data_IF_382575561469
#
_entry.id   IF_382575561469
#
_cell.length_a   1.000
_cell.length_b   1.000
_cell.length_c   1.000
_cell.angle_alpha   90.00
_cell.angle_beta   90.00
_cell.angle_gamma   90.00
#
_symmetry.space_group_name_H-M   'P 1'
#
loop_
_entity.id
_entity.type
_entity.pdbx_description
1 polymer ?
#
# COMPACT_ATOMS: atom_id res chain seq x y z
N UNK A 1 -21.21 -8.27 2.94
CA UNK A 1 -20.87 -6.91 2.61
C UNK A 1 -19.99 -6.29 2.60
N UNK A 2 -18.89 -6.32 1.22
CA UNK A 2 -17.38 -5.24 1.43
C UNK A 2 -17.11 -4.90 2.87
N UNK A 3 -16.38 -5.03 3.94
CA UNK A 3 -15.89 -3.99 4.91
C UNK A 3 -14.98 -2.77 4.22
N UNK A 4 -15.06 -1.27 4.34
CA UNK A 4 -14.40 -0.34 3.96
C UNK A 4 -14.45 -0.07 5.30
N UNK A 5 -12.92 0.87 5.29
CA UNK A 5 -12.51 1.77 6.33
C UNK A 5 -12.17 3.29 5.25
N UNK A 6 -12.28 4.43 6.47
CA UNK A 6 -11.94 5.37 5.90
C UNK A 6 -11.14 6.64 6.84
N UNK A 7 -10.14 6.88 6.27
CA UNK A 7 -9.62 7.52 7.67
C UNK A 7 -10.01 8.93 8.28
N UNK A 8 -10.88 9.56 7.34
CA UNK A 8 -11.18 10.73 7.51
C UNK A 8 -13.08 10.40 8.46
N UNK A 9 -14.02 9.24 7.66
CA UNK A 9 -15.20 9.31 8.19
C UNK A 9 -14.90 8.09 9.47
N UNK A 10 -13.81 7.23 9.70
CA UNK A 10 -13.68 6.66 10.98
C UNK A 10 -12.51 7.38 11.37
N UNK A 11 -12.45 8.60 11.87
CA UNK A 11 -11.56 9.22 12.88
C UNK A 11 -11.51 8.65 14.28
N UNK A 12 -10.96 8.66 15.09
CA UNK A 12 -11.08 8.21 16.86
C UNK A 12 -10.65 9.17 17.24
N UNK A 13 -11.57 10.05 18.07
CA UNK A 13 -11.14 10.99 19.58
C UNK A 13 -10.73 10.11 20.94
N UNK A 14 -10.67 8.78 20.40
CA UNK A 14 -10.00 7.50 21.13
C UNK A 14 -8.92 7.08 20.79
N UNK A 15 -7.51 7.27 20.61
CA UNK A 15 -6.52 6.84 20.08
C UNK A 15 -5.70 5.58 20.81
N UNK A 16 -5.84 4.22 20.27
CA UNK A 16 -5.85 3.06 20.43
C UNK A 16 -4.97 2.42 19.25
N UNK A 17 -4.90 1.21 19.82
CA UNK A 17 -4.26 0.28 18.97
C UNK A 17 -4.98 -0.85 17.94
N UNK A 18 -6.63 0.15 17.94
CA UNK A 18 -7.63 -0.64 16.96
C UNK A 18 -7.49 -0.06 15.50
N UNK A 19 -7.95 0.16 15.05
CA UNK A 19 -8.17 -0.42 13.15
C UNK A 19 -7.61 1.38 12.34
N UNK A 20 -7.60 2.47 13.13
CA UNK A 20 -7.02 3.42 13.41
C UNK A 20 -6.23 3.97 14.73
N UNK A 21 -5.16 4.11 14.23
CA UNK A 21 -4.35 4.62 15.42
C UNK A 21 -3.43 5.95 15.04
N UNK A 22 -2.81 6.89 15.72
CA UNK A 22 -2.57 8.16 15.47
C UNK A 22 -0.90 8.11 16.22
N UNK A 23 -0.28 8.92 15.83
CA UNK A 23 1.13 8.71 16.32
C UNK A 23 2.69 9.20 15.43
N UNK A 24 3.56 9.17 16.48
CA UNK A 24 5.07 8.99 15.31
C UNK A 24 5.87 8.94 15.23
N UNK A 25 6.85 8.97 14.36
CA UNK A 25 7.97 8.04 14.34
C UNK A 25 9.22 8.68 14.88
N UNK A 26 10.40 8.40 15.55
CA UNK A 26 11.17 9.20 15.98
C UNK A 26 11.96 10.10 14.45
N UNK A 27 12.68 10.63 15.00
CA UNK A 27 13.73 11.76 13.64
C UNK A 27 14.94 10.12 13.72
N UNK A 28 15.05 10.91 12.14
CA UNK A 28 15.89 10.07 11.36
C UNK A 28 15.50 9.71 10.19
N UNK A 29 15.62 9.84 9.14
CA UNK A 29 15.39 9.06 8.07
C UNK A 29 14.56 8.45 7.50
N UNK A 30 14.38 7.44 8.45
CA UNK A 30 14.17 6.05 8.34
C UNK A 30 12.31 6.48 8.35
N UNK A 31 11.96 6.09 7.80
CA UNK A 31 9.85 6.13 7.74
C UNK A 31 10.09 4.34 8.39
N UNK A 32 10.63 3.50 8.52
CA UNK A 32 10.41 2.43 9.48
C UNK A 32 11.04 2.46 10.97
N UNK A 33 10.50 1.91 11.30
CA UNK A 33 11.22 1.44 13.21
C UNK A 33 9.85 1.75 14.10
N UNK A 34 10.43 2.62 15.06
CA UNK A 34 9.54 2.96 16.55
C UNK A 34 8.19 4.03 16.00
N UNK A 35 7.01 3.34 16.33
CA UNK A 35 5.75 4.01 16.37
C UNK A 35 5.48 4.28 18.05
N UNK A 36 5.27 5.45 17.90
CA UNK A 36 5.00 6.02 19.41
C UNK A 36 3.55 6.38 19.46
N UNK A 37 2.26 6.54 20.51
CA UNK A 37 1.29 7.12 20.13
C UNK A 37 1.11 8.23 20.40
N UNK A 38 0.40 9.12 19.49
CA UNK A 38 -0.35 10.40 20.22
C UNK A 38 -0.88 10.02 21.66
N UNK A 39 -0.85 11.04 22.83
CA UNK A 39 -1.31 10.71 24.15
C UNK A 39 -2.41 11.31 24.19
N UNK A 40 -2.39 13.00 23.62
CA UNK A 40 -3.00 14.32 23.72
C UNK A 40 -3.71 14.45 22.71
N UNK A 41 -5.15 14.75 23.16
CA UNK A 41 -5.87 15.57 22.29
C UNK A 41 -6.25 16.81 22.89
N UNK A 42 -6.24 17.76 21.96
CA UNK A 42 -6.42 19.05 22.22
C UNK A 42 -7.56 20.09 21.11
N UNK A 43 -8.53 20.64 22.12
CA UNK A 43 -9.14 21.77 20.93
C UNK A 43 -8.48 22.93 20.53
N UNK A 44 -8.18 23.43 19.17
CA UNK A 44 -8.45 24.35 18.90
C UNK A 44 -8.73 25.71 19.90
N UNK A 45 -7.60 26.50 20.48
CA UNK A 45 -8.02 27.21 21.58
C UNK A 45 -8.67 28.30 21.03
N UNK A 46 -8.75 28.86 19.59
CA UNK A 46 -9.97 29.64 18.57
C UNK A 46 -11.56 29.11 18.89
N UNK A 47 -11.56 27.95 19.32
CA UNK A 47 -13.17 27.10 19.08
C UNK A 47 -13.14 27.28 17.62
N UNK A 48 -12.09 27.02 16.15
CA UNK A 48 -12.51 26.79 15.33
C UNK A 48 -13.31 25.46 15.09
N UNK A 49 -13.53 24.53 15.66
CA UNK A 49 -13.69 23.19 15.57
C UNK A 49 -12.76 22.34 15.16
N UNK A 50 -11.63 22.89 14.80
CA UNK A 50 -10.15 21.26 14.58
C UNK A 50 -9.86 20.75 15.94
N UNK A 51 -9.62 19.63 16.16
CA UNK A 51 -9.03 18.92 17.00
C UNK A 51 -7.31 18.42 17.00
N UNK A 52 -6.76 18.18 17.67
CA UNK A 52 -5.67 17.91 17.21
C UNK A 52 -4.79 16.62 18.28
N UNK A 53 -4.83 15.44 17.73
CA UNK A 53 -3.99 14.34 18.29
C UNK A 53 -2.23 14.82 18.14
N UNK A 54 -1.52 15.04 19.35
CA UNK A 54 -0.25 15.59 19.87
C UNK A 54 0.74 14.41 20.49
N UNK A 55 1.75 14.82 20.66
CA UNK A 55 2.22 14.14 21.50
C UNK A 55 2.51 14.77 23.04
N UNK A 56 2.58 14.49 23.95
CA UNK A 56 2.86 15.03 25.67
C UNK A 56 3.46 16.51 25.66
N UNK A 57 4.33 16.67 24.83
CA UNK A 57 5.45 17.65 24.85
C UNK A 57 5.02 18.89 24.17
N UNK A 58 3.66 18.25 23.10
CA UNK A 58 3.48 19.46 22.11
C UNK A 58 2.07 20.23 22.78
N UNK A 59 1.51 19.85 24.04
CA UNK A 59 0.56 20.24 24.60
C UNK A 59 0.40 22.02 24.56
N UNK A 60 -0.47 22.71 24.65
CA UNK A 60 -0.60 23.71 24.25
C UNK A 60 -0.20 24.95 25.82
N UNK A 61 0.40 25.59 26.31
CA UNK A 61 0.69 26.39 27.10
C UNK A 61 0.26 27.36 26.91
N UNK A 62 -1.33 27.67 28.04
CA UNK A 62 -1.83 29.32 27.78
C UNK A 62 -1.09 30.50 28.40
N UNK A 63 -0.03 30.59 28.47
CA UNK A 63 0.40 31.59 29.28
C UNK A 63 1.41 32.76 27.70
N UNK A 64 1.83 32.06 27.08
CA UNK A 64 2.09 32.24 26.28
C UNK A 64 1.46 33.57 24.94
N UNK A 65 0.21 33.03 24.68
CA UNK A 65 -0.75 33.94 23.79
C UNK A 65 -0.04 34.25 22.16
N UNK A 66 0.87 32.64 21.75
CA UNK A 66 1.05 32.27 20.69
C UNK A 66 0.08 30.97 20.62
N UNK A 67 -0.18 30.88 19.52
CA UNK A 67 -1.23 29.36 19.51
C UNK A 67 -0.08 28.42 19.57
N UNK A 68 -0.24 27.85 20.66
CA UNK A 68 1.14 27.13 20.91
C UNK A 68 0.81 25.64 19.95
N UNK A 69 -0.24 25.08 19.36
CA UNK A 69 -0.18 24.10 18.01
C UNK A 69 -0.07 25.14 16.80
N UNK A 70 1.37 24.37 15.66
CA UNK A 70 1.27 23.93 14.69
C UNK A 70 2.77 23.80 14.56
N UNK A 71 3.43 24.46 14.23
CA UNK A 71 4.85 24.69 13.44
C UNK A 71 5.89 23.41 13.80
N UNK A 72 6.15 23.22 14.92
CA UNK A 72 7.41 22.45 15.41
C UNK A 72 6.86 21.14 15.36
N UNK A 73 5.95 20.80 15.48
CA UNK A 73 5.44 19.27 16.30
C UNK A 73 4.77 18.43 15.74
N UNK A 74 4.79 16.64 15.63
CA UNK A 74 4.57 15.90 15.03
C UNK A 74 2.77 16.49 15.15
N UNK A 75 1.49 16.08 14.28
CA UNK A 75 0.45 16.37 14.73
C UNK A 75 -0.76 15.77 13.48
N UNK A 76 -1.79 14.98 14.47
CA UNK A 76 -2.74 14.73 13.07
C UNK A 76 -4.11 15.80 13.88
N UNK A 77 -4.48 16.38 12.80
CA UNK A 77 -5.49 17.54 13.04
C UNK A 77 -6.78 16.92 12.52
N UNK A 78 -7.83 17.14 12.94
CA UNK A 78 -9.00 16.62 12.13
C UNK A 78 -10.70 18.15 12.37
N UNK A 79 -11.52 18.02 11.38
CA UNK A 79 -12.31 19.35 11.08
C UNK A 79 -13.71 18.33 11.29
N UNK A 80 -13.92 19.07 12.54
CA UNK A 80 -15.35 18.40 13.24
C UNK A 80 -16.21 19.07 12.86
N UNK A 81 -16.12 20.09 12.00
CA UNK A 81 -17.43 20.61 11.29
C UNK A 81 -18.05 20.24 9.98
N UNK A 82 -19.00 19.71 9.66
CA UNK A 82 -19.24 20.15 8.05
C UNK A 82 -19.55 20.80 7.02
N UNK A 83 -18.58 21.62 7.22
CA UNK A 83 -17.82 22.63 6.00
C UNK A 83 -16.83 23.14 6.49
N UNK A 84 -16.33 23.80 5.56
CA UNK A 84 -14.90 24.41 5.16
C UNK A 84 -14.36 25.13 6.41
N UNK A 85 -13.00 24.94 6.75
CA UNK A 85 -13.00 25.37 8.29
C UNK A 85 -11.73 26.20 7.61
N UNK A 86 -11.49 27.38 8.35
CA UNK A 86 -9.82 27.86 8.15
C UNK A 86 -9.04 27.89 9.30
N UNK A 87 -8.42 27.65 9.59
CA UNK A 87 -6.67 27.80 11.00
C UNK A 87 -6.26 28.87 10.45
N UNK A 88 -5.60 30.23 11.55
CA UNK A 88 -5.14 31.22 11.04
C UNK A 88 -4.10 30.16 11.79
N UNK A 89 -2.69 30.10 11.09
CA UNK A 89 -1.58 30.03 12.18
C UNK A 89 -0.37 30.90 11.63
N UNK A 90 0.11 31.64 12.89
CA UNK A 90 0.99 32.60 12.32
C UNK A 90 0.70 34.02 11.49
N UNK A 91 1.13 33.99 10.18
CA UNK A 91 0.71 34.73 9.24
C UNK A 91 0.25 33.63 8.08
N UNK A 92 0.35 32.29 7.80
CA UNK A 92 -0.37 31.54 7.10
C UNK A 92 -2.04 31.20 7.36
N UNK A 93 -2.98 30.33 6.36
CA UNK A 93 -3.64 29.87 6.81
C UNK A 93 -3.79 28.65 6.18
N UNK A 94 -4.44 27.97 6.97
CA UNK A 94 -4.84 26.21 6.42
C UNK A 94 -6.59 26.10 6.86
N UNK A 95 -6.26 25.47 4.86
CA UNK A 95 -7.94 25.52 4.53
C UNK A 95 -8.07 23.72 5.17
N UNK A 96 -9.56 23.85 5.71
CA UNK A 96 -9.71 22.25 6.03
C UNK A 96 -10.90 22.05 5.21
N UNK A 97 -11.00 21.57 4.88
CA UNK A 97 -12.37 20.90 4.30
C UNK A 97 -13.26 19.74 5.06
N UNK A 98 -14.70 20.09 5.16
CA UNK A 98 -15.57 19.37 6.05
C UNK A 98 -14.88 17.81 6.54
N UNK A 99 -15.21 17.69 7.31
CA UNK A 99 -14.59 16.38 8.04
C UNK A 99 -13.46 15.81 7.55
N UNK A 100 -12.06 16.77 6.97
CA UNK A 100 -10.74 16.32 6.96
C UNK A 100 -9.68 16.44 7.96
N UNK A 101 -9.22 15.37 7.35
CA UNK A 101 -7.68 15.02 8.20
C UNK A 101 -6.52 15.95 7.34
N UNK A 102 -5.70 16.58 8.61
CA UNK A 102 -4.41 17.03 8.19
C UNK A 102 -3.27 16.22 8.84
N UNK A 103 -2.42 16.35 8.06
CA UNK A 103 -1.44 15.58 8.89
C UNK A 103 0.07 16.73 9.19
N UNK A 104 0.68 16.64 9.79
CA UNK A 104 1.75 17.69 10.00
C UNK A 104 2.76 16.95 10.93
N UNK A 105 4.51 16.80 9.52
CA UNK A 105 5.41 16.33 10.49
C UNK A 105 6.20 17.32 11.45
N UNK A 106 7.23 17.40 12.13
CA UNK A 106 8.01 18.13 12.97
C UNK A 106 9.23 18.34 12.73
N UNK A 107 9.81 19.81 12.88
CA UNK A 107 10.88 20.33 12.41
C UNK A 107 12.04 19.84 12.89
N UNK A 108 11.91 18.88 13.99
CA UNK A 108 12.84 17.96 14.78
C UNK A 108 13.14 16.71 13.79
N UNK A 109 11.94 16.52 12.86
CA UNK A 109 12.62 15.46 11.74
C UNK A 109 11.64 14.82 12.20
N UNK A 110 11.04 14.73 13.12
CA UNK A 110 9.91 12.83 13.40
C UNK A 110 8.79 13.40 12.04
N UNK A 111 8.22 11.94 12.44
CA UNK A 111 7.09 11.77 11.21
C UNK A 111 5.73 11.38 11.72
N UNK A 112 5.19 12.45 10.94
CA UNK A 112 3.48 12.09 11.92
C UNK A 112 3.14 11.01 10.82
N UNK A 113 2.43 9.87 11.75
CA UNK A 113 1.85 8.65 11.37
C UNK A 113 0.03 8.70 11.07
N UNK A 114 -0.61 8.00 10.39
CA UNK A 114 -1.85 7.71 10.71
C UNK A 114 -1.59 6.28 10.31
N UNK A 115 -1.93 5.15 10.97
CA UNK A 115 -2.11 3.80 11.21
C UNK A 115 -3.02 3.07 10.91
N UNK A 116 -3.12 2.20 9.83
CA UNK A 116 -4.44 1.53 9.39
C UNK A 116 -3.45 0.07 10.50
N UNK A 117 -4.36 -0.83 11.15
CA UNK A 117 -4.42 -1.77 11.39
C UNK A 117 -5.37 -2.81 11.04
N UNK A 118 -5.04 -4.68 10.25
CA UNK A 118 -6.01 -4.62 9.55
C UNK A 118 -6.35 -5.87 10.56
N UNK A 119 -8.25 -5.77 10.96
CA UNK A 119 -8.85 -6.67 11.39
C UNK A 119 -9.59 -7.79 11.13
N UNK A 120 -9.03 -7.95 10.16
CA UNK A 120 -8.70 -9.26 9.50
C UNK A 120 -7.66 -10.01 8.32
N UNK A 121 -7.59 -11.14 8.16
CA UNK A 121 -6.66 -11.13 6.42
C UNK A 121 -7.38 -11.18 5.47
N UNK A 122 -6.69 -10.72 4.30
CA UNK A 122 -7.72 -10.52 2.94
C UNK A 122 -6.64 -9.27 2.27
N UNK A 123 -6.89 -9.44 0.88
CA UNK A 123 -6.44 -8.41 0.19
C UNK A 123 -6.87 -7.07 0.26
N UNK A 124 -6.60 -5.85 0.25
CA UNK A 124 -7.30 -4.79 0.64
C UNK A 124 -6.12 -3.80 -0.72
N UNK A 125 -7.89 -3.13 -1.13
CA UNK A 125 -7.42 -1.85 -2.40
C UNK A 125 -7.15 -0.90 -1.50
N UNK A 126 -6.00 0.12 -1.55
CA UNK A 126 -5.99 1.34 -1.28
C UNK A 126 -5.98 2.18 -2.24
N UNK A 127 -7.06 3.26 -1.65
CA UNK A 127 -7.00 4.70 -2.82
C UNK A 127 -6.22 5.80 -1.81
N UNK A 128 -5.24 6.62 -2.24
CA UNK A 128 -4.85 7.22 -1.33
C UNK A 128 -4.29 9.17 -1.91
N UNK A 129 -4.98 9.79 -1.28
CA UNK A 129 -4.12 11.03 -1.49
C UNK A 129 -3.91 12.13 -0.62
N UNK A 130 -2.18 12.45 -0.92
CA UNK A 130 -1.98 13.37 -0.19
C UNK A 130 -2.02 15.04 -0.88
N UNK A 131 -2.69 16.27 -0.15
CA UNK A 131 -2.41 17.19 -0.93
C UNK A 131 -1.88 18.63 0.03
N UNK A 132 -1.29 19.75 -0.58
CA UNK A 132 -0.39 20.55 0.44
C UNK A 132 -1.82 21.40 0.22
N UNK A 133 -2.14 22.06 1.85
CA UNK A 133 -3.03 23.28 1.82
C UNK A 133 -2.85 24.20 2.41
N UNK A 134 -1.61 24.42 2.98
CA UNK A 134 -1.39 25.61 3.94
C UNK A 134 -0.79 26.94 2.38
N UNK A 135 -1.44 27.95 3.01
CA UNK A 135 -1.34 28.86 1.79
C UNK A 135 -0.35 29.55 1.68
N UNK A 136 0.90 29.39 2.54
CA UNK A 136 1.89 29.67 2.28
C UNK A 136 3.34 28.40 1.49
N UNK A 137 2.54 27.56 1.50
CA UNK A 137 3.37 26.12 1.29
C UNK A 137 4.38 26.78 -0.35
N UNK A 138 4.52 27.74 -1.34
CA UNK A 138 4.76 28.30 -2.01
C UNK A 138 5.64 27.23 -3.00
N UNK A 139 6.70 26.97 -1.42
CA UNK A 139 8.14 26.62 -1.86
C UNK A 139 8.75 25.81 -1.06
N UNK A 140 7.64 25.02 -0.53
CA UNK A 140 7.87 23.69 0.76
C UNK A 140 7.38 22.87 -0.04
N UNK A 141 8.24 21.51 0.81
CA UNK A 141 8.59 20.31 0.40
C UNK A 141 7.85 19.43 1.23
N UNK A 142 6.94 18.50 1.49
CA UNK A 142 6.68 17.60 2.45
C UNK A 142 6.66 15.91 2.13
N UNK A 143 7.27 15.30 2.57
CA UNK A 143 7.43 13.95 2.31
C UNK A 143 6.14 13.10 2.52
N UNK A 144 5.54 12.20 1.56
CA UNK A 144 4.60 11.22 1.66
C UNK A 144 5.02 9.85 1.73
N UNK A 145 4.41 9.07 2.54
CA UNK A 145 4.98 7.76 2.68
C UNK A 145 3.34 7.00 2.89
N UNK A 146 3.53 5.59 2.21
CA UNK A 146 2.47 4.45 2.61
C UNK A 146 3.73 3.18 3.04
N UNK A 147 3.70 2.83 3.88
CA UNK A 147 4.72 1.71 4.70
C UNK A 147 3.53 0.27 4.72
N UNK A 148 4.14 -0.40 4.23
CA UNK A 148 3.35 -1.84 4.81
C UNK A 148 4.33 -2.34 5.95
N UNK A 149 3.59 -2.97 6.83
CA UNK A 149 4.59 -3.63 8.30
C UNK A 149 5.49 -3.03 8.76
N UNK A 150 5.57 -2.04 8.71
CA UNK A 150 6.73 -0.83 9.24
C UNK A 150 8.14 -1.86 8.74
N UNK A 151 8.19 -2.13 7.38
CA UNK A 151 9.07 -2.76 6.81
C UNK A 151 9.25 -2.83 4.83
N UNK A 152 8.45 -2.51 4.55
CA UNK A 152 8.35 -2.49 3.08
C UNK A 152 7.66 -0.81 2.69
N UNK A 153 7.98 -0.14 1.68
CA UNK A 153 7.50 0.84 1.28
C UNK A 153 6.90 0.63 0.31
N UNK A 154 5.54 0.50 -0.04
CA UNK A 154 4.63 0.69 -0.71
C UNK A 154 4.36 1.84 -1.68
N UNK A 155 4.95 3.07 -1.53
CA UNK A 155 4.88 4.31 -1.96
C UNK A 155 5.64 5.47 -1.21
N UNK A 156 6.30 6.23 -2.23
CA UNK A 156 7.11 7.74 -1.50
C UNK A 156 6.90 8.17 -2.56
N UNK A 157 6.80 9.54 -2.16
CA UNK A 157 6.63 10.81 -2.72
C UNK A 157 6.97 12.15 -2.09
N UNK A 158 7.14 13.20 -2.70
CA UNK A 158 7.58 14.81 -2.62
C UNK A 158 6.52 15.57 -3.37
N UNK A 159 6.01 16.32 -2.26
CA UNK A 159 4.33 16.68 -2.58
C UNK A 159 4.92 18.39 -2.00
N UNK A 160 5.05 19.33 -3.40
CA UNK A 160 5.55 20.38 -3.92
C UNK A 160 4.64 21.52 -4.24
N UNK A 161 4.55 22.57 -3.11
CA UNK A 161 3.83 23.59 -3.58
C UNK A 161 2.02 23.52 -2.97
N UNK A 162 1.67 25.12 -3.10
CA UNK A 162 0.58 25.03 -2.52
C UNK A 162 -0.61 24.27 -3.91
N UNK A 163 -1.41 23.40 -2.76
CA UNK A 163 -2.78 22.72 -4.09
C UNK A 163 -2.11 21.35 -4.68
N UNK A 164 -0.76 21.15 -4.20
CA UNK A 164 0.18 19.66 -5.20
C UNK A 164 -0.75 18.84 -4.81
N UNK A 165 -1.19 17.55 -5.50
CA UNK A 165 -1.61 16.40 -5.43
C UNK A 165 -0.78 15.39 -5.83
N UNK A 166 -0.52 14.54 -4.75
CA UNK A 166 -0.29 13.29 -5.01
C UNK A 166 -1.17 11.96 -4.67
N UNK A 167 -1.30 11.18 -5.73
CA UNK A 167 -2.19 10.54 -5.35
C UNK A 167 -1.61 8.44 -5.50
N UNK A 168 -1.61 7.65 -4.80
CA UNK A 168 -1.77 6.34 -4.64
C UNK A 168 -3.14 5.32 -5.02
N UNK A 169 -3.33 4.44 -5.83
CA UNK A 169 -4.24 3.55 -6.00
C UNK A 169 -3.33 2.02 -5.70
N UNK A 170 -3.68 1.39 -4.55
CA UNK A 170 -3.25 0.21 -5.25
C UNK A 170 -3.61 -1.16 -6.46
N UNK A 171 -2.80 -2.37 -6.99
CA UNK A 171 -3.50 -2.82 -7.66
C UNK A 171 -4.59 -3.22 -7.86
N UNK A 172 -5.89 -3.94 -8.52
CA UNK A 172 -6.80 -4.54 -8.67
C UNK A 172 -6.90 -5.75 -7.58
N UNK A 173 -5.75 -6.37 -7.80
CA UNK A 173 -5.94 -7.17 -6.78
C UNK A 173 -5.29 -6.86 -5.16
N UNK A 174 -5.46 -6.02 -4.77
CA UNK A 174 -5.38 -5.60 -3.58
C UNK A 174 -3.65 -5.99 -2.64
N UNK A 175 -3.24 -5.56 -1.78
CA UNK A 175 -2.05 -6.18 -1.25
C UNK A 175 -2.71 -7.32 -0.13
N UNK A 176 -2.11 -8.24 0.05
CA UNK A 176 -2.12 -8.96 0.96
C UNK A 176 -1.93 -8.49 2.55
N UNK A 177 -2.71 -8.63 3.27
CA UNK A 177 -2.42 -8.14 4.69
C UNK A 177 -3.00 -9.22 5.45
N UNK A 178 -2.21 -9.12 6.84
CA UNK A 178 -2.89 -9.96 7.88
C UNK A 178 -3.34 -9.60 8.83
N UNK A 179 -4.11 -9.99 9.37
CA UNK A 179 -4.84 -9.34 11.08
C UNK A 179 -3.73 -9.09 11.61
N UNK A 180 -3.51 -7.58 12.17
CA UNK A 180 -3.18 -7.04 12.71
C UNK A 180 -1.47 -6.90 12.08
N UNK A 181 -1.60 -7.06 11.05
CA UNK A 181 -0.47 -6.23 10.37
C UNK A 181 -1.14 -4.68 9.90
N UNK A 182 -0.04 -4.03 9.80
CA UNK A 182 -0.22 -2.74 10.06
C UNK A 182 0.00 -1.81 7.90
N UNK A 183 -0.50 -1.11 8.26
CA UNK A 183 -0.20 0.00 6.88
C UNK A 183 -0.15 1.80 7.17
N UNK A 184 0.76 1.94 7.25
CA UNK A 184 1.34 2.83 8.02
C UNK A 184 0.96 4.64 6.62
N UNK A 185 0.45 5.34 6.96
CA UNK A 185 0.35 6.52 6.21
C UNK A 185 1.37 7.50 6.64
N UNK A 186 1.89 8.24 6.39
CA UNK A 186 3.09 9.10 6.83
C UNK A 186 3.45 10.10 6.14
N UNK A 187 3.66 11.07 7.16
CA UNK A 187 4.06 12.62 6.56
C UNK A 187 5.43 12.76 7.00
N UNK A 188 6.10 13.61 6.48
CA UNK A 188 7.75 14.20 6.81
C UNK A 188 8.03 15.10 5.79
N UNK A 189 9.30 15.62 6.82
CA UNK A 189 9.66 16.74 6.00
C UNK A 189 10.08 16.40 4.35
N UNK A 190 9.98 16.53 3.50
CA UNK A 190 10.49 16.73 2.30
C UNK A 190 12.20 16.49 2.08
N UNK A 191 12.20 17.04 0.17
CA UNK A 191 13.46 17.26 -0.12
C UNK A 191 14.29 18.32 0.48
N UNK A 192 13.47 19.37 0.95
CA UNK A 192 13.75 20.30 1.45
C UNK A 192 14.61 20.35 3.21
N UNK A 193 13.94 19.37 3.71
CA UNK A 193 14.47 19.15 5.20
C UNK A 193 14.02 20.24 5.96
N UNK A 194 12.67 20.55 5.40
CA UNK A 194 11.91 21.50 6.98
C UNK A 194 10.45 21.38 6.58
N UNK A 195 9.97 22.02 7.75
CA UNK A 195 8.32 21.50 8.59
C UNK A 195 7.28 22.87 8.05
N UNK A 196 8.10 24.06 7.91
CA UNK A 196 7.51 25.10 7.40
C UNK A 196 6.31 25.41 6.72
N UNK A 197 5.14 25.15 6.79
CA UNK A 197 4.19 25.40 6.01
C UNK A 197 3.72 23.85 5.96
N UNK A 198 4.07 22.93 6.10
CA UNK A 198 3.73 21.36 6.27
C UNK A 198 2.72 21.24 6.14
N UNK A 199 1.51 21.65 6.08
CA UNK A 199 -0.03 21.32 6.01
C UNK A 199 -0.76 20.23 4.81
N UNK A 200 -0.65 19.12 5.53
CA UNK A 200 -0.69 17.91 4.03
C UNK A 200 -2.47 17.07 4.25
N UNK A 201 -2.91 17.49 4.19
CA UNK A 201 -4.35 17.03 3.85
C UNK A 201 -4.44 15.48 3.65
N UNK A 202 -5.10 14.48 3.91
CA UNK A 202 -4.89 12.86 3.77
C UNK A 202 -6.04 12.81 3.55
N UNK A 203 -6.56 11.57 2.44
CA UNK A 203 -7.65 11.31 2.06
C UNK A 203 -7.40 10.28 1.65
N UNK A 204 -7.48 9.03 2.64
CA UNK A 204 -7.31 7.32 2.62
C UNK A 204 -8.80 6.75 2.64
N UNK A 205 -8.88 5.77 1.72
CA UNK A 205 -9.71 4.85 1.32
C UNK A 205 -9.50 3.37 1.44
N UNK A 206 -9.84 2.62 2.33
CA UNK A 206 -9.52 0.93 2.26
C UNK A 206 -10.65 0.07 1.92
N UNK A 207 -10.73 -0.77 1.50
CA UNK A 207 -11.72 -1.77 1.22
C UNK A 207 -11.03 -3.13 0.94
N UNK A 208 -11.54 -4.05 1.69
CA UNK A 208 -11.51 -5.50 1.93
C UNK A 208 -11.92 -5.79 0.39
N UNK A 209 -11.16 -6.58 0.05
CA UNK A 209 -11.74 -7.25 -1.53
C UNK A 209 -12.29 -8.65 -0.84
N UNK A 210 -13.49 -8.89 -1.61
CA UNK A 210 -14.15 -9.67 -1.82
C UNK A 210 -13.50 -11.43 -2.54
N UNK A 211 -12.68 -12.16 -1.82
CA UNK A 211 -12.32 -13.22 -2.56
C UNK A 211 -13.59 -13.60 -3.22
N UNK A 212 -13.49 -13.17 -4.57
CA UNK A 212 -15.00 -13.70 -5.71
C UNK A 212 -13.82 -15.39 -5.83
N UNK A 213 -13.93 -15.92 -5.00
CA UNK A 213 -13.61 -17.57 -6.15
C UNK A 213 -14.96 -18.06 -6.31
N UNK A 214 -14.69 -17.24 -7.87
CA UNK A 214 -15.05 -17.87 -8.62
C UNK A 214 -14.35 -18.94 -8.40
N UNK A 215 -14.74 -20.32 -8.32
CA UNK A 215 -14.22 -21.64 -8.63
C UNK A 215 -14.17 -21.95 -10.28
N UNK A 216 -12.79 -20.92 -11.00
CA UNK A 216 -12.26 -21.47 -11.48
C UNK A 216 -11.94 -22.59 -10.98
N UNK A 217 -12.37 -23.83 -10.95
CA UNK A 217 -11.57 -25.18 -10.83
C UNK A 217 -10.84 -25.03 -11.64
N UNK A 218 -9.16 -25.42 -11.53
CA UNK A 218 -8.37 -25.50 -12.55
C UNK A 218 -8.96 -26.92 -13.64
N UNK A 219 -9.46 -26.66 -14.70
CA UNK A 219 -9.79 -27.81 -15.19
C UNK A 219 -8.58 -28.51 -15.66
N UNK A 220 -8.91 -29.74 -14.96
CA UNK A 220 -8.30 -30.99 -14.69
C UNK A 220 -8.87 -31.67 -16.05
N UNK A 221 -8.05 -31.31 -17.30
CA UNK A 221 -8.50 -31.60 -18.13
C UNK A 221 -6.64 -32.05 -19.36
N UNK A 222 -5.65 -31.25 -18.01
CA UNK A 222 -4.22 -31.71 -18.63
C UNK A 222 -3.60 -33.02 -18.35
N UNK A 223 -4.16 -33.66 -17.35
CA UNK A 223 -3.72 -35.35 -16.88
C UNK A 223 -3.72 -36.35 -17.86
N UNK A 224 -4.99 -36.06 -18.67
CA UNK A 224 -5.22 -37.18 -19.54
C UNK A 224 -5.07 -37.61 -20.93
N UNK A 225 -4.69 -36.01 -21.19
CA UNK A 225 -3.67 -36.29 -22.76
C UNK A 225 -2.34 -36.46 -22.71
N UNK A 226 -1.69 -36.98 -21.32
CA UNK A 226 -0.36 -36.92 -21.91
C UNK A 226 -0.50 -38.83 -21.70
N UNK A 227 -1.15 -39.65 -21.10
CA UNK A 227 -1.12 -40.58 -20.91
C UNK A 227 -1.92 -41.53 -22.09
N UNK A 228 -2.39 -40.97 -22.74
CA UNK A 228 -3.49 -41.28 -23.94
C UNK A 228 -2.31 -41.16 -25.33
N UNK A 229 -1.40 -40.10 -25.46
CA UNK A 229 -0.64 -39.74 -26.12
C UNK A 229 0.58 -40.93 -25.92
N UNK A 230 1.38 -40.82 -24.56
CA UNK A 230 2.47 -41.86 -24.71
C UNK A 230 2.09 -43.39 -24.88
N UNK A 231 0.94 -43.91 -24.52
CA UNK A 231 0.44 -45.14 -24.87
C UNK A 231 0.10 -45.02 -26.51
N UNK A 232 -0.29 -44.49 -27.26
CA UNK A 232 0.12 -44.34 -28.42
C UNK A 232 1.08 -44.44 -29.20
N UNK A 233 1.95 -43.67 -28.81
CA UNK A 233 3.35 -43.10 -29.43
C UNK A 233 4.49 -44.72 -28.89
N UNK A 234 4.45 -44.80 -27.87
CA UNK A 234 4.69 -46.29 -27.40
C UNK A 234 4.23 -47.46 -28.37
N UNK A 235 2.85 -47.61 -28.66
CA UNK A 235 2.39 -48.78 -29.57
C UNK A 235 2.71 -48.64 -31.46
N UNK A 236 3.07 -46.93 -31.33
CA UNK A 236 3.44 -46.78 -33.19
C UNK A 236 4.88 -47.64 -32.95
N UNK A 237 6.02 -47.44 -32.06
CA UNK A 237 7.38 -47.36 -31.51
C UNK A 237 7.36 -48.85 -31.96
N UNK A 238 6.95 -49.81 -31.10
CA UNK A 238 6.59 -51.09 -30.87
C UNK A 238 6.68 -51.80 -32.54
N UNK A 239 4.85 -51.60 -33.60
CA UNK A 239 4.76 -51.96 -34.63
C UNK A 239 6.29 -51.56 -35.44
N UNK A 240 6.41 -50.55 -35.37
CA UNK A 240 7.75 -49.98 -36.52
C UNK A 240 8.85 -51.34 -35.94
N UNK A 241 9.52 -51.47 -34.93
CA UNK A 241 10.31 -51.91 -33.97
C UNK A 241 10.14 -53.50 -34.83
N UNK A 242 8.43 -54.00 -34.35
CA UNK A 242 8.48 -55.34 -34.76
C UNK A 242 8.76 -55.57 -36.44
N UNK A 243 8.22 -54.17 -37.18
CA UNK A 243 8.62 -54.31 -38.51
C UNK A 243 9.98 -54.65 -39.12
N UNK A 244 10.61 -53.99 -38.24
CA UNK A 244 12.19 -53.76 -38.89
C UNK A 244 13.08 -54.66 -38.21
N UNK A 245 12.48 -55.26 -37.08
CA UNK A 245 13.73 -56.53 -36.58
C UNK A 245 12.63 -57.78 -37.86
N UNK A 246 11.80 -57.74 -38.11
CA UNK A 246 11.11 -58.80 -38.97
C UNK A 246 12.06 -58.41 -40.73
N UNK A 247 11.92 -57.53 -41.26
CA UNK A 247 12.71 -57.26 -42.47
C UNK A 247 14.08 -57.47 -42.24
N UNK A 248 14.63 -56.97 -41.00
CA UNK A 248 16.13 -57.20 -40.92
C UNK A 248 16.16 -59.02 -41.10
N UNK A 249 15.22 -59.89 -40.61
CA UNK A 249 15.35 -60.95 -40.06
C UNK A 249 15.24 -61.72 -41.55
N UNK A 250 14.27 -61.35 -42.36
CA UNK A 250 14.38 -61.82 -43.87
C UNK A 250 15.24 -61.14 -44.88
N UNK A 251 15.97 -60.10 -44.43
CA UNK A 251 17.01 -59.68 -45.21
C UNK A 251 18.36 -60.45 -45.15
N UNK A 252 18.11 -61.56 -43.94
CA UNK A 252 19.75 -62.33 -43.79
C UNK A 252 19.31 -63.84 -44.47
N UNK A 253 18.44 -63.81 -45.20
CA UNK A 253 18.25 -65.33 -45.89
C UNK A 253 18.07 -65.19 -46.77
N UNK A 254 18.12 -64.26 -47.79
CA UNK A 254 18.55 -64.51 -49.38
C UNK A 254 20.23 -64.47 -49.70
N UNK A 255 21.16 -66.30 -49.78
CA UNK A 255 21.95 -66.11 -50.44
C UNK A 255 21.59 -67.07 -51.65
N UNK A 256 22.00 -66.24 -52.80
CA UNK A 256 22.64 -67.67 -53.84
C UNK A 256 21.73 -68.58 -54.88
N UNK A 257 21.14 -67.73 -55.51
CA UNK A 257 21.03 -68.96 -57.02
C UNK A 257 21.64 -68.19 -58.19
N UNK A 258 22.61 -67.66 -58.50
CA UNK A 258 22.52 -67.20 -59.92
C UNK A 258 22.84 -68.55 -60.24
N UNK A 259 22.48 -69.21 -61.21
CA UNK A 259 22.75 -70.24 -62.40
C UNK A 259 23.91 -69.96 -63.11
N UNK A 260 24.80 -70.61 -63.05
CA UNK A 260 25.74 -70.59 -64.34
C UNK A 260 24.85 -71.93 -65.28
N UNK A 261 24.97 -71.51 -66.48
CA UNK A 261 25.82 -72.05 -67.60
C UNK A 261 25.62 -72.01 -69.25
N UNK A 262 26.47 -71.75 -69.66
CA UNK A 262 26.12 -71.57 -70.96
C UNK A 262 27.00 -73.00 -72.18
N UNK A 263 26.74 -72.72 -73.13
CA UNK A 263 26.74 -73.78 -74.74
C UNK A 263 25.93 -74.68 -74.77
N UNK A 264 26.32 -74.73 -76.17
CA UNK A 264 27.88 -74.55 -77.25
C UNK A 264 26.74 -72.79 -77.76
#
# INVERSE_FOLDING_TARGET
MASAWSLSADFSTINSYTVWSYGYKPPGYQVTGSFVLFTHLTLDPLDSGIIFWTPPENVPNPQNNVNPIHEDGPSISYNLNPITTILDVGSSRIIYPAHSINIHPSCDGKFSVARFTAPVDGNYALSVIFTHIDDHSNFTHTGGYIIYNNSMTLWETDIFGIGDLKSYESAESGITVKKNETIDFIIGNGLDNTCYYDSTLANVEIRLLLNNSTNKQPLMSTILFGFGLGLFCYYISYVLYSRYKHWKNTSIYEPLMANTVAHP
#
